data_IF_896643217033
#
_entry.id   IF_896643217033
#
_cell.length_a   1.000
_cell.length_b   1.000
_cell.length_c   1.000
_cell.angle_alpha   90.00
_cell.angle_beta   90.00
_cell.angle_gamma   90.00
#
_symmetry.space_group_name_H-M   'P 1'
#
loop_
_entity.id
_entity.type
_entity.pdbx_description
1 polymer ?
#
# COMPACT_ATOMS: atom_id res chain seq x y z
N UNK A 1 -12.13 0.31 22.96
CA UNK A 1 -10.72 0.25 23.28
C UNK A 1 -10.36 0.47 21.95
N UNK A 2 -9.71 1.40 21.43
CA UNK A 2 -8.83 2.07 20.37
C UNK A 2 -7.86 1.29 19.98
N UNK A 3 -7.78 1.45 18.73
CA UNK A 3 -6.86 0.87 18.18
C UNK A 3 -5.00 1.00 18.56
N UNK A 4 -4.90 2.09 19.40
CA UNK A 4 -3.61 2.70 19.47
C UNK A 4 -3.46 2.05 21.07
N UNK A 5 -4.19 1.56 21.75
CA UNK A 5 -4.35 0.30 23.28
C UNK A 5 -3.70 -0.60 22.92
N UNK A 6 -4.12 -1.24 21.93
CA UNK A 6 -3.65 -2.62 21.49
C UNK A 6 -2.03 -2.47 20.70
N UNK A 7 -1.58 -0.95 20.10
CA UNK A 7 -0.35 -1.01 19.64
C UNK A 7 0.88 -0.98 21.30
N UNK A 8 0.26 0.09 22.29
CA UNK A 8 1.08 0.08 23.44
C UNK A 8 1.43 -1.03 23.71
N UNK A 9 0.28 -1.92 24.28
CA UNK A 9 0.17 -3.50 24.91
C UNK A 9 1.30 -4.29 23.81
N UNK A 10 1.42 -4.47 22.76
CA UNK A 10 1.93 -4.86 22.24
C UNK A 10 3.69 -4.22 22.23
N UNK A 11 4.25 -3.08 22.11
CA UNK A 11 5.44 -2.50 22.34
C UNK A 11 5.65 -2.89 24.08
N UNK A 12 4.83 -2.48 25.00
CA UNK A 12 5.06 -2.81 26.14
C UNK A 12 5.97 -4.60 26.43
N UNK A 13 5.16 -5.70 25.40
CA UNK A 13 5.36 -7.29 25.35
C UNK A 13 6.91 -7.03 24.98
N UNK A 14 7.19 -5.97 23.90
CA UNK A 14 8.46 -5.89 22.92
C UNK A 14 9.96 -5.54 24.32
N UNK A 15 9.46 -4.66 25.05
CA UNK A 15 10.26 -4.02 26.15
C UNK A 15 10.36 -4.62 27.43
N UNK A 16 9.53 -5.78 27.81
CA UNK A 16 9.68 -6.85 28.79
C UNK A 16 8.93 -6.18 29.99
N UNK A 17 8.14 -4.89 29.65
CA UNK A 17 7.35 -4.48 30.72
C UNK A 17 5.99 -5.17 31.07
N UNK A 18 5.40 -5.12 32.36
CA UNK A 18 4.32 -5.74 33.05
C UNK A 18 2.98 -5.59 32.57
N UNK A 19 2.84 -6.83 32.13
CA UNK A 19 0.84 -6.54 31.42
C UNK A 19 0.23 -6.88 32.47
N UNK A 20 -1.11 -6.13 32.45
CA UNK A 20 -2.26 -6.70 33.15
C UNK A 20 -2.25 -7.69 33.27
N UNK A 21 -3.40 -8.45 34.59
CA UNK A 21 -3.24 -9.91 34.65
C UNK A 21 -4.19 -10.58 33.80
N UNK A 22 -5.56 -9.58 32.87
CA UNK A 22 -6.85 -9.72 31.69
C UNK A 22 -6.04 -10.35 30.18
N UNK A 23 -4.82 -9.36 30.41
CA UNK A 23 -4.33 -10.10 28.88
C UNK A 23 -3.52 -10.70 28.55
N UNK A 24 -4.10 -12.12 28.67
CA UNK A 24 -3.53 -13.23 28.44
C UNK A 24 -3.11 -13.63 27.26
N UNK A 25 -2.16 -14.25 26.26
CA UNK A 25 -1.58 -14.64 25.36
C UNK A 25 -3.04 -15.71 24.23
N UNK A 26 -4.50 -16.20 24.94
CA UNK A 26 -5.02 -16.15 24.31
C UNK A 26 -6.25 -14.52 24.11
N UNK A 27 -5.97 -13.62 24.50
CA UNK A 27 -6.86 -12.39 24.94
C UNK A 27 -5.91 -11.70 23.39
N UNK A 28 -4.93 -11.72 23.89
CA UNK A 28 -3.85 -11.26 22.90
C UNK A 28 -3.85 -11.65 21.35
N UNK A 29 -3.96 -12.92 21.36
CA UNK A 29 -4.42 -13.27 20.24
C UNK A 29 -5.94 -13.21 19.74
N UNK A 30 -6.68 -13.18 20.20
CA UNK A 30 -8.50 -12.83 19.89
C UNK A 30 -7.89 -11.27 19.60
N UNK A 31 -7.27 -10.22 20.23
CA UNK A 31 -6.93 -8.84 19.48
C UNK A 31 -6.33 -8.68 18.44
N UNK A 32 -5.61 -9.45 18.26
CA UNK A 32 -4.77 -9.66 16.80
C UNK A 32 -5.77 -9.61 15.74
N UNK A 33 -6.84 -11.12 15.81
CA UNK A 33 -7.28 -11.19 14.97
C UNK A 33 -8.64 -10.50 14.64
N UNK A 34 -9.34 -9.53 15.37
CA UNK A 34 -9.81 -8.69 15.45
C UNK A 34 -9.40 -7.42 15.14
N UNK A 35 -8.27 -6.88 15.15
CA UNK A 35 -7.56 -5.91 14.25
C UNK A 35 -6.93 -6.15 12.93
N UNK A 36 -6.69 -7.43 12.86
CA UNK A 36 -6.44 -7.88 11.32
C UNK A 36 -7.77 -7.86 10.71
N UNK A 37 -8.96 -7.65 11.30
CA UNK A 37 -10.59 -7.79 10.27
C UNK A 37 -10.65 -6.43 10.16
N UNK A 38 -10.61 -5.21 11.32
CA UNK A 38 -10.94 -4.41 11.61
C UNK A 38 -10.30 -3.80 10.34
N UNK A 39 -8.80 -3.96 10.01
CA UNK A 39 -7.73 -3.58 9.12
C UNK A 39 -8.14 -3.57 7.92
N UNK A 40 -8.96 -5.52 7.17
CA UNK A 40 -8.95 -5.63 5.88
C UNK A 40 -10.60 -5.00 5.69
N UNK A 41 -10.94 -4.38 6.82
CA UNK A 41 -12.51 -3.16 6.40
C UNK A 41 -11.95 -2.25 5.72
N UNK A 42 -11.42 -1.70 6.67
CA UNK A 42 -10.51 -0.43 6.31
C UNK A 42 -9.96 -0.34 5.36
N UNK A 43 -9.13 -1.24 5.26
CA UNK A 43 -8.67 -1.03 3.37
C UNK A 43 -9.27 -1.62 2.54
N UNK A 44 -10.67 -1.86 2.77
CA UNK A 44 -11.69 -2.13 1.69
C UNK A 44 -11.19 -3.53 0.75
N UNK A 45 -10.31 -4.00 1.10
CA UNK A 45 -10.04 -5.80 0.99
C UNK A 45 -10.90 -7.12 1.91
N UNK A 46 -11.43 -6.87 2.88
CA UNK A 46 -12.85 -7.30 3.22
C UNK A 46 -13.72 -8.30 2.53
N UNK A 47 -15.01 -9.21 2.80
CA UNK A 47 -16.28 -9.61 2.08
C UNK A 47 -16.91 -8.48 2.46
N UNK A 48 -17.78 -7.94 1.62
CA UNK A 48 -17.74 -7.77 0.36
C UNK A 48 -16.44 -6.44 -0.01
N UNK A 49 -15.62 -6.94 -1.48
CA UNK A 49 -14.38 -6.17 -1.69
C UNK A 49 -14.52 -4.89 -2.15
N UNK A 50 -14.41 -3.62 -1.45
CA UNK A 50 -14.55 -2.36 -1.75
C UNK A 50 -13.70 -1.92 -2.52
N UNK A 51 -13.34 -1.99 -3.79
CA UNK A 51 -12.00 -0.89 -4.30
C UNK A 51 -12.02 0.19 -4.81
N UNK A 52 -13.07 1.00 -4.37
CA UNK A 52 -13.50 2.39 -3.84
C UNK A 52 -12.43 2.72 -2.89
N UNK A 53 -12.43 1.86 -1.53
CA UNK A 53 -11.59 2.36 -0.62
C UNK A 53 -10.42 2.41 -0.89
N UNK A 54 -9.84 1.53 -1.67
CA UNK A 54 -8.62 0.83 -1.87
C UNK A 54 -8.14 2.16 -2.72
N UNK A 55 -8.69 2.75 -3.68
CA UNK A 55 -8.67 3.93 -4.68
C UNK A 55 -8.47 5.44 -3.70
N UNK A 56 -9.38 5.64 -2.71
CA UNK A 56 -9.79 6.87 -1.88
C UNK A 56 -8.33 6.60 -1.05
N UNK A 57 -7.82 5.39 -0.41
CA UNK A 57 -6.81 5.60 0.70
C UNK A 57 -5.50 5.92 0.08
N UNK A 58 -5.29 4.71 -0.51
CA UNK A 58 -3.81 4.30 -1.11
C UNK A 58 -3.97 5.21 -2.59
N UNK A 59 -4.33 5.24 -3.00
CA UNK A 59 -4.32 5.46 -4.56
C UNK A 59 -3.79 6.49 -4.68
N UNK A 60 -3.97 8.00 -4.01
CA UNK A 60 -2.83 9.33 -3.98
C UNK A 60 -1.61 9.10 -3.88
N UNK A 61 -1.44 8.00 -3.27
CA UNK A 61 0.07 7.75 -3.06
C UNK A 61 0.40 7.07 -4.44
N UNK A 62 0.01 6.11 -4.68
CA UNK A 62 0.45 5.33 -6.11
C UNK A 62 0.82 6.35 -7.26
N UNK A 63 -0.56 6.85 -7.68
CA UNK A 63 -0.28 8.12 -8.34
C UNK A 63 1.01 9.37 -8.20
N UNK A 64 1.23 9.78 -7.15
CA UNK A 64 2.30 10.39 -6.84
C UNK A 64 3.46 9.58 -7.18
N UNK A 65 3.84 8.54 -6.78
CA UNK A 65 4.51 7.47 -7.37
C UNK A 65 5.05 7.54 -8.61
N UNK A 66 3.93 7.20 -9.39
CA UNK A 66 3.44 7.04 -10.99
C UNK A 66 4.21 8.07 -11.79
N UNK A 67 3.35 9.22 -11.30
CA UNK A 67 4.13 10.77 -11.71
C UNK A 67 5.63 11.15 -11.59
N UNK A 68 5.97 10.69 -10.41
CA UNK A 68 7.50 10.97 -10.39
C UNK A 68 8.28 10.04 -11.21
N UNK A 69 8.23 8.76 -11.24
CA UNK A 69 8.67 7.96 -12.24
C UNK A 69 8.88 8.33 -13.47
N UNK A 70 7.38 8.44 -13.85
CA UNK A 70 6.97 9.68 -15.26
C UNK A 70 7.93 10.71 -15.81
N UNK A 71 7.89 11.85 -14.51
CA UNK A 71 9.26 12.95 -14.48
C UNK A 71 10.36 12.34 -15.14
N UNK A 72 10.74 11.44 -13.60
CA UNK A 72 12.05 10.96 -14.34
C UNK A 72 12.38 10.26 -15.06
N UNK A 73 12.17 9.66 -16.06
CA UNK A 73 12.27 9.07 -17.54
C UNK A 73 12.00 10.37 -18.46
N UNK A 74 10.97 11.04 -18.63
CA UNK A 74 10.74 12.60 -18.98
C UNK A 74 12.40 13.25 -18.87
N UNK A 75 12.75 13.41 -18.03
CA UNK A 75 14.31 14.08 -17.71
C UNK A 75 15.06 13.17 -18.47
N UNK A 76 15.23 12.24 -17.90
CA UNK A 76 16.36 11.15 -18.23
C UNK A 76 16.41 11.25 -20.14
N UNK A 77 14.98 11.60 -20.59
CA UNK A 77 15.33 11.46 -21.97
C UNK A 77 15.75 13.14 -22.61
N UNK A 78 15.19 13.63 -22.26
CA UNK A 78 15.96 15.01 -22.18
C UNK A 78 17.28 15.40 -22.00
N UNK A 79 18.38 14.50 -21.54
CA UNK A 79 19.28 14.47 -21.16
C UNK A 79 19.58 15.01 -19.61
N UNK A 80 18.57 15.34 -19.04
CA UNK A 80 18.55 16.34 -17.53
C UNK A 80 18.36 17.65 -17.51
N UNK A 81 18.10 17.73 -18.69
CA UNK A 81 18.17 19.34 -19.50
C UNK A 81 16.43 19.94 -18.70
N UNK A 82 16.64 21.53 -18.88
CA UNK A 82 15.22 22.29 -18.74
C UNK A 82 15.38 22.30 -16.84
N UNK A 83 14.48 23.76 -16.60
CA UNK A 83 14.18 24.47 -15.35
C UNK A 83 13.05 23.16 -14.84
N UNK A 84 12.33 22.29 -15.50
CA UNK A 84 11.36 20.71 -14.51
C UNK A 84 12.29 20.23 -14.40
N UNK A 85 13.71 19.91 -14.87
CA UNK A 85 14.49 18.64 -14.56
C UNK A 85 15.13 19.11 -13.87
N UNK A 86 15.45 20.22 -13.07
CA UNK A 86 16.35 20.86 -11.87
C UNK A 86 16.37 19.52 -11.10
N UNK A 87 15.45 19.47 -10.39
CA UNK A 87 14.86 18.86 -9.03
C UNK A 87 14.95 17.43 -9.94
N UNK A 88 14.73 16.77 -10.41
CA UNK A 88 14.41 14.75 -10.52
C UNK A 88 15.27 14.84 -11.46
N UNK A 89 15.73 15.50 -12.11
CA UNK A 89 17.12 14.84 -12.81
C UNK A 89 18.41 14.19 -12.41
N UNK A 90 18.25 15.01 -11.09
CA UNK A 90 19.82 14.57 -10.29
C UNK A 90 19.11 13.95 -9.04
N UNK A 91 18.17 13.61 -8.80
CA UNK A 91 17.48 12.69 -7.67
C UNK A 91 17.41 11.39 -7.98
N UNK A 92 18.31 10.29 -7.15
CA UNK A 92 18.39 8.96 -7.29
C UNK A 92 17.59 8.30 -6.51
N UNK A 93 17.29 8.87 -5.05
CA UNK A 93 16.52 8.50 -4.34
C UNK A 93 15.30 9.38 -4.03
N UNK A 94 14.55 8.67 -3.47
CA UNK A 94 13.34 10.21 -2.97
C UNK A 94 12.40 8.67 -1.81
N UNK A 95 12.65 9.68 -0.59
CA UNK A 95 11.93 8.05 0.54
C UNK A 95 10.50 9.40 1.07
N UNK A 96 9.88 8.25 1.43
CA UNK A 96 8.59 8.76 2.54
C UNK A 96 8.54 8.06 3.77
N UNK A 97 9.05 9.23 4.58
CA UNK A 97 8.56 8.75 6.20
C UNK A 97 7.13 8.85 6.56
N UNK A 98 6.22 7.66 7.22
CA UNK A 98 5.62 7.64 7.19
C UNK A 98 5.02 6.27 8.07
N UNK A 99 3.50 6.62 8.37
CA UNK A 99 2.83 5.42 9.16
C UNK A 99 3.21 4.14 8.71
N UNK A 100 2.79 3.24 9.67
CA UNK A 100 2.29 1.37 8.45
C UNK A 100 1.23 1.92 7.91
N UNK A 101 0.16 2.79 8.34
CA UNK A 101 -1.24 2.99 7.77
C UNK A 101 -1.03 3.39 6.47
N UNK A 102 0.26 3.85 6.10
CA UNK A 102 0.56 4.72 4.50
C UNK A 102 1.10 3.33 3.86
N UNK A 103 1.91 2.53 4.64
CA UNK A 103 2.38 1.49 3.39
C UNK A 103 1.08 0.42 3.68
N UNK A 104 0.46 0.16 4.38
CA UNK A 104 -0.52 -0.52 3.98
C UNK A 104 -1.67 -0.28 3.24
N UNK A 105 -1.69 0.88 2.96
CA UNK A 105 -2.56 1.64 2.13
C UNK A 105 -2.09 1.22 0.78
N UNK A 106 -0.69 1.82 0.99
CA UNK A 106 0.25 2.22 -0.86
C UNK A 106 0.21 0.19 -1.03
N UNK A 107 0.09 -0.61 -0.54
CA UNK A 107 0.52 -2.32 -0.63
C UNK A 107 -1.08 -2.65 -1.12
N UNK A 108 -2.03 -2.07 -0.43
CA UNK A 108 -3.42 -2.73 -0.91
C UNK A 108 -3.38 -2.28 -2.60
N UNK A 109 -3.12 -1.08 -2.81
CA UNK A 109 -3.26 -0.47 -4.69
C UNK A 109 -2.35 -1.85 -5.13
N UNK A 110 -1.99 -2.22 -5.03
CA UNK A 110 -0.69 -3.35 -5.54
C UNK A 110 -1.52 -4.64 -5.84
N UNK A 111 -2.56 -4.97 -5.65
CA UNK A 111 -2.85 -6.08 -5.82
C UNK A 111 -2.62 -7.48 -5.66
N UNK A 112 -2.15 -7.79 -4.45
CA UNK A 112 -2.01 -9.39 -3.53
C UNK A 112 -2.48 -8.62 -2.14
N UNK A 113 -3.54 -8.09 -2.41
CA UNK A 113 -3.82 -7.49 -1.02
C UNK A 113 -3.98 -8.56 0.11
N UNK A 114 -4.14 -9.56 0.37
CA UNK A 114 -4.11 -11.18 1.22
C UNK A 114 -2.85 -11.40 1.18
N UNK A 115 -1.97 -11.42 0.58
CA UNK A 115 -0.80 -11.72 0.87
C UNK A 115 0.05 -10.34 1.62
N UNK A 116 -0.20 -9.48 1.47
CA UNK A 116 0.97 -8.36 1.87
C UNK A 116 0.12 -8.45 3.28
N UNK A 117 -1.30 -8.57 3.49
CA UNK A 117 -1.79 -7.42 5.03
C UNK A 117 -2.06 -9.37 6.02
N UNK A 118 -2.42 -10.39 5.63
CA UNK A 118 -1.94 -11.56 6.43
C UNK A 118 -0.84 -11.76 6.94
N UNK A 119 -0.03 -10.99 7.06
CA UNK A 119 0.85 -10.79 8.12
C UNK A 119 0.71 -9.77 9.39
N UNK A 120 -0.50 -9.08 8.95
CA UNK A 120 -1.19 -7.82 9.84
C UNK A 120 -0.43 -6.99 8.71
N UNK A 121 -0.65 -5.76 10.11
CA UNK A 121 -0.06 -3.97 9.72
C UNK A 121 1.67 -4.13 9.58
N UNK A 122 1.81 -3.40 8.98
CA UNK A 122 3.56 -3.48 8.48
C UNK A 122 3.93 -3.21 9.76
N UNK A 123 5.21 -4.17 10.58
CA UNK A 123 5.85 -4.25 11.46
C UNK A 123 6.61 -2.70 11.52
N UNK A 124 7.10 -2.67 12.95
CA UNK A 124 7.81 -1.30 13.46
C UNK A 124 9.01 -1.29 12.33
N UNK A 125 9.46 -0.32 11.42
CA UNK A 125 10.63 -0.44 10.54
C UNK A 125 10.48 -1.22 8.74
N UNK A 126 9.56 -1.74 8.77
CA UNK A 126 8.78 -2.02 7.53
C UNK A 126 8.90 -1.06 6.52
N UNK A 127 9.42 -1.50 5.25
CA UNK A 127 9.51 -0.26 4.28
C UNK A 127 9.09 -1.19 2.73
N UNK A 128 8.39 -0.31 1.96
CA UNK A 128 9.02 -0.58 0.74
C UNK A 128 9.47 -0.06 -0.26
N UNK A 129 10.70 -0.75 -1.05
CA UNK A 129 11.73 -0.04 -2.63
C UNK A 129 10.48 -0.04 -3.38
N UNK A 130 10.37 0.48 -4.31
CA UNK A 130 10.62 0.89 -5.43
C UNK A 130 11.07 1.34 -6.73
N UNK A 131 11.42 0.37 -7.50
CA UNK A 131 12.81 0.89 -8.23
C UNK A 131 12.12 1.21 -9.94
N UNK A 132 12.56 1.85 -10.02
CA UNK A 132 12.63 2.61 -12.07
C UNK A 132 13.63 1.82 -12.38
N UNK A 133 13.77 0.95 -13.26
CA UNK A 133 14.96 0.42 -14.09
C UNK A 133 14.62 0.88 -15.60
N UNK A 134 15.61 1.00 -16.13
CA UNK A 134 15.87 1.45 -17.79
C UNK A 134 16.55 -0.20 -18.77
N UNK A 135 15.61 -0.75 -19.03
CA UNK A 135 15.96 -1.99 -20.03
C UNK A 135 15.95 -1.84 -21.14
N UNK A 136 16.24 -2.89 -22.02
CA UNK A 136 16.32 -2.96 -23.30
C UNK A 136 15.05 -2.83 -23.74
N UNK A 137 14.15 -3.91 -23.45
CA UNK A 137 12.92 -4.08 -23.30
C UNK A 137 12.00 -2.57 -23.29
N UNK A 138 12.43 -1.33 -22.44
CA UNK A 138 11.92 -0.53 -22.35
C UNK A 138 12.13 -0.21 -20.65
N UNK A 139 11.33 1.03 -19.92
CA UNK A 139 11.46 1.43 -18.81
C UNK A 139 10.59 0.25 -17.87
N UNK A 140 10.99 -0.01 -16.18
CA UNK A 140 10.39 -1.11 -16.22
C UNK A 140 10.12 -0.98 -14.56
N UNK A 141 9.03 -1.29 -13.74
CA UNK A 141 9.05 -1.23 -12.13
C UNK A 141 9.05 -2.26 -11.50
N UNK A 142 10.49 -2.22 -10.26
CA UNK A 142 10.16 -3.24 -9.22
C UNK A 142 9.76 -2.97 -8.14
N UNK A 143 9.34 -3.27 -7.05
CA UNK A 143 8.89 -3.35 -6.02
C UNK A 143 9.29 -4.41 -5.34
N UNK A 144 9.94 -4.11 -3.85
CA UNK A 144 10.42 -4.69 -2.90
C UNK A 144 9.89 -4.38 -0.99
N UNK A 145 9.05 -5.06 -0.92
CA UNK A 145 8.62 -5.31 0.47
C UNK A 145 10.10 -5.57 1.54
N UNK A 146 10.08 -5.00 2.56
CA UNK A 146 11.08 -4.79 3.42
C UNK A 146 10.41 -5.30 5.31
N UNK A 147 10.20 -6.58 5.74
CA UNK A 147 9.65 -6.18 6.87
C UNK A 147 10.90 -7.52 7.53
N UNK A 148 10.85 -7.19 8.69
CA UNK A 148 11.46 -8.36 9.75
C UNK A 148 10.74 -9.59 9.52
N UNK A 149 9.40 -9.78 9.15
CA UNK A 149 8.49 -10.74 8.73
C UNK A 149 8.48 -11.64 7.43
N UNK A 150 9.40 -10.92 6.86
CA UNK A 150 9.43 -11.18 5.57
C UNK A 150 11.51 -11.27 5.52
N UNK A 151 12.41 -12.33 5.93
CA UNK A 151 13.58 -12.37 6.14
C UNK A 151 14.23 -12.78 4.72
N UNK A 152 13.85 -13.49 3.63
CA UNK A 152 13.87 -13.55 2.66
C UNK A 152 14.08 -12.27 1.63
N UNK A 153 15.35 -12.15 1.38
CA UNK A 153 15.32 -10.80 -0.10
C UNK A 153 14.78 -11.71 -0.71
N UNK A 154 13.68 -12.14 -1.24
CA UNK A 154 13.20 -12.25 -2.68
C UNK A 154 12.06 -11.76 -2.95
N UNK A 155 12.47 -10.63 -4.23
CA UNK A 155 11.44 -9.63 -4.49
C UNK A 155 10.10 -10.41 -4.49
N UNK A 156 9.24 -10.15 -3.92
CA UNK A 156 7.43 -10.25 -3.94
C UNK A 156 6.67 -9.93 -5.33
N UNK A 157 6.99 -10.35 -6.36
CA UNK A 157 6.69 -9.85 -7.69
C UNK A 157 4.81 -9.65 -7.50
N UNK A 158 4.03 -8.51 -7.31
CA UNK A 158 3.25 -8.37 -7.13
C UNK A 158 1.96 -8.78 -8.44
N UNK A 159 1.25 -9.99 -8.59
CA UNK A 159 0.08 -9.92 -9.35
C UNK A 159 -0.83 -11.32 -9.41
N UNK A 160 -2.10 -11.70 -9.09
CA UNK A 160 -2.68 -12.73 -8.99
C UNK A 160 -2.51 -13.53 -10.12
N UNK A 161 -2.50 -12.72 -11.61
CA UNK A 161 -1.49 -13.20 -12.91
C UNK A 161 -0.33 -13.48 -13.19
N UNK A 162 0.22 -14.63 -12.94
CA UNK A 162 1.92 -14.84 -13.13
C UNK A 162 2.46 -14.85 -11.82
N UNK A 163 2.78 -15.80 -11.48
CA UNK A 163 4.07 -16.31 -10.87
C UNK A 163 5.07 -16.96 -11.89
N UNK A 164 5.68 -15.69 -12.04
CA UNK A 164 7.14 -16.19 -12.70
C UNK A 164 8.04 -14.99 -12.47
N UNK A 165 9.20 -16.02 -11.83
CA UNK A 165 10.98 -15.65 -11.47
C UNK A 165 11.24 -14.23 -12.15
N UNK A 166 11.56 -13.34 -12.56
CA UNK A 166 12.43 -12.48 -12.99
C UNK A 166 11.71 -11.73 -14.13
N UNK A 167 10.64 -11.88 -14.48
CA UNK A 167 10.14 -10.78 -15.47
C UNK A 167 9.39 -9.63 -14.85
N UNK A 168 10.13 -8.51 -14.96
CA UNK A 168 10.29 -7.18 -14.86
C UNK A 168 8.84 -6.82 -15.54
N UNK A 169 8.01 -5.51 -14.53
CA UNK A 169 6.53 -4.88 -15.42
C UNK A 169 7.34 -4.25 -16.13
N UNK A 170 6.94 -3.89 -17.40
CA UNK A 170 7.11 -2.67 -17.92
C UNK A 170 6.29 -1.20 -17.59
N UNK A 171 6.66 -0.13 -17.09
CA UNK A 171 6.18 0.93 -16.60
C UNK A 171 4.45 0.73 -17.31
N UNK A 172 4.82 0.87 -18.39
CA UNK A 172 3.44 0.97 -18.86
C UNK A 172 2.04 -0.17 -18.62
N UNK A 173 2.50 -1.43 -18.88
CA UNK A 173 1.84 -2.17 -17.71
C UNK A 173 1.08 -2.12 -16.61
N UNK A 174 2.38 -1.13 -15.64
CA UNK A 174 2.04 -1.12 -14.37
C UNK A 174 1.43 0.04 -14.21
N UNK A 175 1.49 0.92 -14.83
CA UNK A 175 0.16 1.95 -14.98
C UNK A 175 -1.19 1.88 -15.33
N UNK A 176 -1.15 0.70 -16.43
CA UNK A 176 -2.73 0.16 -17.03
C UNK A 176 -3.30 -0.30 -15.92
N UNK A 177 -2.51 -1.27 -15.05
CA UNK A 177 -3.35 -1.74 -14.10
C UNK A 177 -3.60 -1.14 -12.61
N UNK A 178 -2.74 -0.13 -12.46
CA UNK A 178 -2.87 0.95 -11.41
C UNK A 178 -4.05 2.04 -11.87
N UNK A 179 -4.37 2.07 -12.77
CA UNK A 179 -5.57 3.15 -13.16
C UNK A 179 -6.47 3.25 -12.39
N UNK A 180 -7.17 1.82 -12.28
CA UNK A 180 -8.16 2.10 -11.31
C UNK A 180 -8.25 2.39 -9.84
N UNK A 181 -6.81 2.16 -9.51
CA UNK A 181 -6.66 2.50 -7.77
C UNK A 181 -6.37 4.11 -7.90
N UNK A 182 -5.82 4.58 -8.64
CA UNK A 182 -5.06 6.04 -8.70
C UNK A 182 -6.70 7.44 -9.07
N UNK A 183 -6.52 8.35 -8.25
CA UNK A 183 -7.89 9.23 -8.61
C UNK A 183 -7.62 10.02 -9.16
N UNK A 184 -8.31 10.65 -9.47
CA UNK A 184 -7.93 11.88 -10.80
C UNK A 184 -8.40 12.66 -9.89
N UNK A 185 -9.41 13.21 -9.04
CA UNK A 185 -9.56 14.24 -8.35
C UNK A 185 -10.18 13.74 -7.35
N UNK A 186 -9.13 13.68 -6.26
CA UNK A 186 -9.90 12.87 -4.77
C UNK A 186 -10.56 14.50 -4.16
N UNK A 187 -10.43 14.95 -4.32
CA UNK A 187 -10.97 16.48 -3.30
C UNK A 187 -13.04 16.14 -3.92
N UNK A 188 -13.05 15.75 -5.53
CA UNK A 188 -14.40 15.44 -6.24
C UNK A 188 -14.73 14.06 -5.61
N UNK A 189 -14.06 12.82 -5.87
CA UNK A 189 -14.19 11.96 -5.34
C UNK A 189 -14.43 11.29 -4.05
N UNK A 190 -14.28 12.12 -3.33
CA UNK A 190 -14.74 11.96 -1.54
C UNK A 190 -15.76 12.82 -0.93
N UNK A 191 -16.30 13.75 -2.20
CA UNK A 191 -17.74 14.14 -1.72
C UNK A 191 -18.84 13.07 -1.59
N UNK A 192 -19.59 13.53 -0.36
CA UNK A 192 -20.85 12.46 -0.35
C UNK A 192 -21.47 12.87 -1.66
N UNK A 193 -21.93 11.00 -2.19
CA UNK A 193 -22.46 11.37 -3.41
C UNK A 193 -24.44 11.53 -2.65
N UNK A 194 -24.86 12.59 -3.56
CA UNK A 194 -26.53 12.64 -3.15
C UNK A 194 -27.12 11.41 -3.06
N UNK A 195 -28.15 11.52 -2.16
CA UNK A 195 -28.72 10.21 -1.95
C UNK A 195 -29.86 10.30 -3.42
N UNK A 196 -29.26 9.81 -4.10
CA UNK A 196 -30.67 9.40 -5.00
C UNK A 196 -31.41 8.34 -4.26
N UNK A 197 -33.01 8.72 -4.11
CA UNK A 197 -33.78 7.60 -3.74
C UNK A 197 -34.11 6.23 -4.64
N UNK A 198 -32.66 5.37 -4.82
CA UNK A 198 -32.60 4.31 -5.15
C UNK A 198 -31.89 3.49 -5.28
N UNK A 199 -32.36 3.15 -3.85
CA UNK A 199 -31.84 1.72 -2.80
C UNK A 199 -32.65 1.71 -2.48
N UNK A 200 -33.80 1.01 -2.60
CA UNK A 200 -34.50 -0.25 -2.28
C UNK A 200 -33.63 -1.03 -1.49
N UNK A 201 -33.21 -1.20 -0.38
CA UNK A 201 -32.34 -2.11 0.14
C UNK A 201 -33.20 -3.65 0.35
N UNK A 202 -32.53 -4.51 -0.51
CA UNK A 202 -33.05 -5.92 0.02
C UNK A 202 -33.27 -6.55 1.05
N UNK A 203 -32.37 -5.96 2.38
CA UNK A 203 -32.18 -6.61 3.55
C UNK A 203 -33.25 -5.68 4.67
N UNK A 204 -34.06 -6.32 4.92
CA UNK A 204 -33.99 -6.06 6.33
C UNK A 204 -33.59 -6.84 7.38
N UNK A 205 -33.30 -6.05 8.40
CA UNK A 205 -33.20 -7.05 9.64
C UNK A 205 -34.17 -7.06 10.52
#
# INVERSE_FOLDING_TARGET
>A
MRMYEYIEDVLQTIYNLSQPEWLTSNVSARMRNLTQLANEYTYGIAQPYIPELIRLRGGSMLRTLMENMKQKLYCYKKGNNGADCSWMGPLKYYAYSAHDTTVAALLTTLGDEMRVIRGGLPKYTASVAIELWDLEEGPAVRVYPFSWSFPSQVPYYYSPYQRLPGKQRILSTFEKRSIKFMPVNIKKECRRRSKNNKTVSPYHW
#
